data_IF_831762170220
#
_entry.id   IF_831762170220
#
_cell.length_a   1.000
_cell.length_b   1.000
_cell.length_c   1.000
_cell.angle_alpha   90.00
_cell.angle_beta   90.00
_cell.angle_gamma   90.00
#
_symmetry.space_group_name_H-M   'P 1'
#
loop_
_entity.id
_entity.type
_entity.pdbx_description
1 polymer ?
#
# COMPACT_ATOMS: atom_id res chain seq x y z
N UNK A 1 34.65 2.92 -6.07
CA UNK A 1 33.51 2.98 -5.00
C UNK A 1 32.21 3.22 -5.90
N UNK A 2 31.27 2.24 -6.78
CA UNK A 2 30.12 3.05 -7.28
C UNK A 2 28.60 3.18 -6.37
N UNK A 3 27.83 3.70 -6.54
CA UNK A 3 26.85 4.12 -6.02
C UNK A 3 25.88 2.97 -4.83
N UNK A 4 26.42 1.68 -5.78
CA UNK A 4 25.38 0.64 -4.76
C UNK A 4 26.22 0.23 -3.36
N UNK A 5 28.03 0.10 -3.62
CA UNK A 5 28.56 0.56 -2.96
C UNK A 5 28.36 0.90 -1.48
N UNK A 6 28.38 2.68 -2.01
CA UNK A 6 27.82 3.47 -0.94
C UNK A 6 26.84 3.59 -0.09
N UNK A 7 25.65 2.95 -1.19
CA UNK A 7 24.61 2.51 -0.54
C UNK A 7 24.43 1.75 0.74
N UNK A 8 25.40 0.42 0.82
CA UNK A 8 25.52 -0.64 1.32
C UNK A 8 26.18 0.04 2.36
N UNK A 9 27.47 0.45 2.50
CA UNK A 9 28.23 1.62 3.74
C UNK A 9 26.91 1.97 4.29
N UNK A 10 25.96 2.88 3.95
CA UNK A 10 25.21 3.85 4.48
C UNK A 10 24.14 2.96 5.44
N UNK A 11 23.90 1.71 5.23
CA UNK A 11 23.25 0.79 6.04
C UNK A 11 23.41 0.62 7.10
N UNK A 12 24.79 0.39 7.34
CA UNK A 12 25.27 -0.65 8.13
C UNK A 12 25.68 1.05 9.64
N UNK A 13 25.13 2.26 9.20
CA UNK A 13 25.18 3.83 10.11
C UNK A 13 23.45 3.98 10.32
N UNK A 14 22.55 2.88 9.91
CA UNK A 14 21.17 3.54 10.21
C UNK A 14 20.57 3.23 11.42
N UNK A 15 20.31 3.75 12.17
CA UNK A 15 19.46 3.31 12.90
C UNK A 15 18.31 2.19 12.86
N UNK A 16 17.65 1.53 13.66
CA UNK A 16 16.93 0.39 13.30
C UNK A 16 15.28 0.64 13.29
N UNK A 17 15.21 1.65 13.89
CA UNK A 17 13.98 2.46 13.85
C UNK A 17 13.45 3.13 12.47
N UNK A 18 14.87 3.92 11.90
CA UNK A 18 15.06 4.24 10.41
C UNK A 18 15.06 3.04 9.21
N UNK A 19 15.23 1.55 9.87
CA UNK A 19 15.71 0.95 8.96
C UNK A 19 14.13 0.61 8.36
N UNK A 20 13.00 0.53 8.47
CA UNK A 20 11.66 0.21 8.27
C UNK A 20 11.73 1.37 6.83
N UNK A 21 11.69 2.95 6.96
CA UNK A 21 11.83 3.78 6.15
C UNK A 21 12.50 3.67 4.68
N UNK A 22 13.52 3.06 5.13
CA UNK A 22 14.74 2.86 4.03
C UNK A 22 14.41 1.77 3.13
N UNK A 23 13.35 0.77 3.52
CA UNK A 23 13.22 -0.90 3.11
C UNK A 23 12.15 -0.37 2.33
N UNK A 24 11.06 0.18 2.99
CA UNK A 24 9.79 0.44 2.09
C UNK A 24 9.71 1.36 0.80
N UNK A 25 10.93 2.64 1.65
CA UNK A 25 11.41 2.88 -0.29
C UNK A 25 11.97 2.39 -1.52
N UNK A 26 13.25 1.71 -0.88
CA UNK A 26 13.48 0.22 -1.58
C UNK A 26 12.77 -0.52 -2.26
N UNK A 27 12.04 -1.03 -1.56
CA UNK A 27 10.60 -1.95 -1.80
C UNK A 27 9.55 -1.03 -2.93
N UNK A 28 9.08 0.07 -2.99
CA UNK A 28 8.48 0.87 -3.60
C UNK A 28 8.57 1.32 -4.63
N UNK A 29 10.02 1.60 -4.90
CA UNK A 29 10.82 1.94 -6.16
C UNK A 29 11.33 0.43 -6.69
N UNK A 30 10.90 -0.12 -6.56
CA UNK A 30 10.73 -2.27 -7.28
C UNK A 30 10.16 -2.60 -7.64
N UNK A 31 8.66 -1.52 -7.23
CA UNK A 31 7.59 -2.50 -7.54
C UNK A 31 7.35 -2.77 -8.56
N UNK A 32 6.73 -3.73 -9.16
CA UNK A 32 6.50 -3.61 -10.62
C UNK A 32 5.06 -2.94 -11.19
N UNK A 33 5.33 -1.31 -11.59
CA UNK A 33 4.55 -0.50 -11.92
C UNK A 33 3.49 -1.50 -12.92
N UNK A 34 3.65 -2.27 -13.78
CA UNK A 34 2.59 -2.58 -14.97
C UNK A 34 1.75 -3.78 -13.93
N UNK A 35 2.48 -4.40 -12.83
CA UNK A 35 1.78 -5.44 -12.34
C UNK A 35 0.57 -4.34 -11.35
N UNK A 36 0.83 -3.12 -10.58
CA UNK A 36 0.18 -2.48 -10.23
C UNK A 36 -0.83 -1.79 -11.16
N UNK A 37 -0.56 -1.40 -12.11
CA UNK A 37 -1.16 -1.35 -12.99
C UNK A 37 -2.78 -2.06 -13.35
N UNK A 38 -2.29 -3.53 -13.60
CA UNK A 38 -3.08 -4.28 -13.94
C UNK A 38 -3.97 -4.67 -12.69
N UNK A 39 -3.29 -4.58 -11.30
CA UNK A 39 -4.33 -4.62 -10.42
C UNK A 39 -5.37 -3.37 -9.98
N UNK A 40 -4.99 -2.43 -10.34
CA UNK A 40 -5.70 -1.31 -10.15
C UNK A 40 -6.53 -1.30 -11.04
N UNK A 41 -6.69 -1.31 -12.34
CA UNK A 41 -7.32 -1.86 -13.49
C UNK A 41 -8.40 -2.89 -13.11
N UNK A 42 -8.18 -3.72 -12.65
CA UNK A 42 -8.99 -4.85 -12.28
C UNK A 42 -9.50 -4.78 -11.07
N UNK A 43 -9.57 -3.69 -10.19
CA UNK A 43 -10.68 -3.70 -9.11
C UNK A 43 -11.46 -2.69 -9.12
N UNK A 44 -11.41 -2.02 -10.69
CA UNK A 44 -11.87 -0.49 -10.70
C UNK A 44 -13.18 -1.96 -11.76
N UNK A 45 -12.23 -2.69 -12.37
CA UNK A 45 -13.35 -3.59 -12.86
C UNK A 45 -14.46 -4.77 -12.86
N UNK A 46 -13.71 -4.84 -11.70
CA UNK A 46 -14.34 -6.06 -10.38
C UNK A 46 -15.90 -4.72 -9.27
N UNK A 47 -15.31 -3.37 -9.27
CA UNK A 47 -16.29 -3.05 -8.55
C UNK A 47 -17.68 -2.35 -9.59
N UNK A 48 -17.31 -2.12 -10.82
CA UNK A 48 -18.32 -1.80 -11.77
C UNK A 48 -19.18 -3.04 -12.26
N UNK A 49 -18.62 -4.15 -12.57
CA UNK A 49 -19.44 -5.41 -12.61
C UNK A 49 -19.70 -5.87 -11.51
N UNK A 50 -19.74 -5.64 -10.12
CA UNK A 50 -21.11 -6.06 -8.91
C UNK A 50 -21.96 -5.78 -9.22
N UNK A 51 -22.93 -6.69 -9.03
CA UNK A 51 -24.27 -6.96 -9.17
C UNK A 51 -24.64 -6.71 -7.44
N UNK A 52 -24.46 -6.62 -6.59
CA UNK A 52 -24.53 -6.07 -5.44
C UNK A 52 -25.51 -4.67 -5.63
N UNK A 53 -26.94 -5.00 -5.45
CA UNK A 53 -27.37 -3.58 -4.96
C UNK A 53 -27.09 -2.52 -3.96
N UNK A 54 -26.32 -3.01 -3.22
CA UNK A 54 -25.31 -2.15 -2.27
C UNK A 54 -24.53 -1.59 -2.24
N UNK A 55 -23.48 -1.98 -3.28
CA UNK A 55 -22.40 -1.55 -3.56
C UNK A 55 -21.90 -0.09 -3.57
N UNK A 56 -22.98 1.36 -3.84
CA UNK A 56 -22.64 2.09 -3.87
C UNK A 56 -23.67 2.97 -3.07
N UNK A 57 -23.80 1.87 -1.65
CA UNK A 57 -24.12 2.56 -0.48
C UNK A 57 -23.24 3.15 0.27
N UNK A 58 -23.31 4.68 0.39
CA UNK A 58 -22.42 5.32 1.41
C UNK A 58 -22.62 4.89 3.06
N UNK A 59 -21.74 4.71 3.78
CA UNK A 59 -21.71 4.35 5.19
C UNK A 59 -21.31 5.38 5.71
N UNK A 60 -21.30 5.79 6.60
CA UNK A 60 -20.46 6.93 7.68
C UNK A 60 -19.62 5.90 8.64
N UNK A 61 -18.61 6.64 9.04
CA UNK A 61 -17.43 5.87 10.06
C UNK A 61 -17.96 5.63 11.44
N UNK A 62 -19.03 6.30 11.87
CA UNK A 62 -19.66 6.53 13.35
C UNK A 62 -20.45 5.06 13.13
N UNK A 63 -21.46 5.11 11.99
CA UNK A 63 -22.20 3.83 11.53
C UNK A 63 -21.63 2.46 11.73
N UNK A 64 -19.92 2.73 10.66
CA UNK A 64 -19.64 1.90 10.86
C UNK A 64 -18.89 1.32 12.20
N UNK A 65 -18.40 1.84 12.85
CA UNK A 65 -17.76 2.00 14.68
C UNK A 65 -18.45 1.19 15.26
N UNK A 66 -20.02 1.43 15.42
CA UNK A 66 -21.11 1.18 15.90
C UNK A 66 -21.59 -0.01 15.61
N UNK A 67 -21.29 -0.69 14.49
CA UNK A 67 -22.23 -2.10 13.67
C UNK A 67 -20.77 -2.48 14.05
N UNK A 68 -19.42 -2.27 13.90
CA UNK A 68 -18.28 -3.22 14.62
C UNK A 68 -17.97 -3.25 15.96
N UNK A 69 -18.78 -2.55 17.13
CA UNK A 69 -18.22 -2.88 18.61
C UNK A 69 -17.20 -1.80 18.45
N UNK A 70 -16.60 -0.54 18.02
CA UNK A 70 -15.94 -0.31 17.74
C UNK A 70 -16.06 1.06 18.60
N UNK A 71 -15.64 1.35 20.04
CA UNK A 71 -15.60 2.70 20.51
C UNK A 71 -14.86 4.07 20.48
#
# INVERSE_FOLDING_TARGET
MSNKEKIVQLLDTVPDYKMGYILAYVQGITADEEADDIFCKKMIEDYVNDTDPEKDDEYTLDECKKEWGLN
#
